data_IF_571907467432
#
_entry.id   IF_571907467432
#
_cell.length_a   1.000
_cell.length_b   1.000
_cell.length_c   1.000
_cell.angle_alpha   90.00
_cell.angle_beta   90.00
_cell.angle_gamma   90.00
#
_symmetry.space_group_name_H-M   'P 1'
#
loop_
_entity.id
_entity.type
_entity.pdbx_description
1 polymer ?
#
# COMPACT_ATOMS: atom_id res chain seq x y z
N UNK A 1 20.55 7.20 -15.98
CA UNK A 1 19.50 5.98 -15.27
C UNK A 1 20.02 6.76 -13.67
N UNK A 2 19.15 7.87 -13.14
CA UNK A 2 19.25 8.15 -11.93
C UNK A 2 17.75 8.14 -10.95
N UNK A 3 17.73 6.86 -10.90
CA UNK A 3 16.57 6.98 -9.83
C UNK A 3 16.70 7.09 -8.25
N UNK A 4 17.99 7.01 -7.54
CA UNK A 4 18.03 6.95 -6.60
C UNK A 4 17.28 8.14 -5.81
N UNK A 5 16.63 9.40 -6.15
CA UNK A 5 16.26 10.61 -5.67
C UNK A 5 15.17 10.04 -5.36
N UNK A 6 14.02 9.35 -5.76
CA UNK A 6 12.69 8.63 -5.68
C UNK A 6 12.33 8.21 -4.39
N UNK A 7 13.66 6.69 -4.42
CA UNK A 7 13.53 5.93 -3.45
C UNK A 7 14.34 6.74 -1.86
N UNK A 8 15.22 7.44 -2.19
CA UNK A 8 15.49 8.37 -1.04
C UNK A 8 14.49 9.29 -0.51
N UNK A 9 13.56 9.81 -1.68
CA UNK A 9 12.54 10.88 -1.13
C UNK A 9 11.78 10.01 -0.27
N UNK A 10 11.30 8.69 -0.47
CA UNK A 10 10.31 7.82 0.06
C UNK A 10 10.53 7.67 1.51
N UNK A 11 11.90 7.06 1.86
CA UNK A 11 12.92 6.29 2.56
C UNK A 11 12.83 7.73 3.60
N UNK A 12 13.24 8.91 3.18
CA UNK A 12 13.18 10.19 4.15
C UNK A 12 11.61 10.30 4.20
N UNK A 13 11.13 10.35 3.99
CA UNK A 13 9.44 10.70 3.88
C UNK A 13 8.76 9.45 5.42
N UNK A 14 9.67 8.33 4.66
CA UNK A 14 9.11 7.50 6.05
C UNK A 14 9.53 7.72 7.36
N UNK A 15 11.06 7.84 7.22
CA UNK A 15 11.86 7.98 8.30
C UNK A 15 11.35 9.77 8.95
N UNK A 16 11.26 10.90 7.92
CA UNK A 16 10.77 12.13 8.76
C UNK A 16 9.27 11.89 9.46
N UNK A 17 8.42 11.36 8.92
CA UNK A 17 7.07 10.82 9.12
C UNK A 17 6.99 10.03 10.45
N UNK A 18 8.26 9.51 10.90
CA UNK A 18 8.69 8.41 11.78
C UNK A 18 9.22 8.93 12.72
N UNK A 19 9.88 10.22 12.80
CA UNK A 19 10.79 10.91 13.66
C UNK A 19 9.60 11.82 14.22
N UNK A 20 9.36 12.86 13.29
CA UNK A 20 7.82 13.89 13.58
C UNK A 20 6.93 12.92 14.40
N UNK A 21 6.49 11.80 13.56
CA UNK A 21 5.55 11.09 15.03
C UNK A 21 5.83 11.17 16.43
N UNK A 22 7.72 10.96 16.48
CA UNK A 22 8.02 10.38 17.61
C UNK A 22 8.58 11.80 18.35
N UNK A 23 8.57 12.71 17.92
CA UNK A 23 8.88 14.34 18.18
C UNK A 23 7.36 14.52 18.81
N UNK A 24 6.50 14.93 18.23
CA UNK A 24 5.13 15.45 18.29
C UNK A 24 4.47 14.07 19.38
N UNK A 25 4.92 13.20 19.96
CA UNK A 25 4.62 12.67 21.33
C UNK A 25 3.38 12.31 21.70
N UNK A 26 2.84 11.12 21.52
CA UNK A 26 1.87 10.99 22.20
C UNK A 26 2.06 8.93 21.56
N UNK A 27 1.74 8.42 23.36
CA UNK A 27 1.87 7.55 23.50
C UNK A 27 1.34 5.91 23.21
N UNK A 28 2.07 5.12 22.72
CA UNK A 28 2.49 4.17 21.70
C UNK A 28 1.42 3.00 22.54
N UNK A 29 0.44 3.14 23.30
CA UNK A 29 -0.05 2.42 23.60
C UNK A 29 -1.50 3.08 24.35
N UNK A 30 -2.12 3.60 23.66
CA UNK A 30 -4.10 3.64 25.00
C UNK A 30 -5.67 3.35 24.06
N UNK A 31 -5.32 2.10 23.76
CA UNK A 31 -7.07 1.83 23.83
C UNK A 31 -8.29 2.17 23.38
N UNK A 32 -7.98 3.01 21.81
CA UNK A 32 -9.58 3.63 21.33
C UNK A 32 -9.15 2.80 20.17
N UNK A 33 -10.28 1.79 19.46
CA UNK A 33 -10.71 1.55 18.32
C UNK A 33 -11.35 3.10 17.69
N UNK A 34 -10.38 3.73 17.49
CA UNK A 34 -10.34 5.22 16.38
C UNK A 34 -11.62 4.53 14.76
N UNK A 35 -12.50 5.07 15.07
CA UNK A 35 -13.50 4.66 13.84
C UNK A 35 -12.76 5.29 12.83
N UNK A 36 -12.38 4.60 11.47
CA UNK A 36 -12.12 5.14 10.06
C UNK A 36 -13.13 5.82 10.04
N UNK A 37 -12.86 7.24 9.60
CA UNK A 37 -13.80 8.03 8.81
C UNK A 37 -14.27 7.37 7.35
N UNK A 38 -15.50 7.08 7.30
CA UNK A 38 -16.24 6.50 5.66
C UNK A 38 -15.13 7.25 4.88
N UNK A 39 -14.92 8.32 4.76
CA UNK A 39 -13.98 8.96 3.78
C UNK A 39 -12.18 8.38 3.27
N UNK A 40 -12.14 8.03 4.47
CA UNK A 40 -10.78 7.24 4.68
C UNK A 40 -10.72 5.81 4.16
N UNK A 41 -11.88 5.31 4.82
CA UNK A 41 -12.41 3.92 4.30
C UNK A 41 -12.65 3.63 2.80
N UNK A 42 -12.95 4.53 1.93
CA UNK A 42 -13.57 4.86 1.12
C UNK A 42 -11.74 5.33 0.01
N UNK A 43 -11.48 5.79 0.69
CA UNK A 43 -9.92 6.44 -0.14
C UNK A 43 -8.71 4.96 0.10
N UNK A 44 -8.73 4.31 1.06
CA UNK A 44 -8.23 3.22 1.17
C UNK A 44 -8.78 1.85 0.17
N UNK A 45 -10.13 1.85 0.41
CA UNK A 45 -10.77 0.82 -0.41
C UNK A 45 -10.10 1.18 -2.22
N UNK A 46 -10.20 2.49 -2.78
CA UNK A 46 -10.00 3.22 -3.25
C UNK A 46 -8.64 3.09 -4.18
N UNK A 47 -7.74 3.18 -3.35
CA UNK A 47 -5.73 3.11 -3.67
C UNK A 47 -5.99 1.78 -3.83
N UNK A 48 -6.69 0.47 -2.60
CA UNK A 48 -6.42 -0.86 -2.78
C UNK A 48 -6.52 -1.14 -4.19
N UNK A 49 -8.42 -0.52 -4.57
CA UNK A 49 -8.40 -1.61 -5.69
C UNK A 49 -7.99 -1.43 -6.92
N UNK A 50 -6.60 0.08 -6.95
CA UNK A 50 -5.49 0.90 -7.70
C UNK A 50 -4.27 0.15 -7.79
N UNK A 51 -3.96 0.25 -6.71
CA UNK A 51 -3.36 -1.20 -6.50
C UNK A 51 -3.30 -2.30 -7.11
N UNK A 52 -4.15 -3.12 -6.97
CA UNK A 52 -4.64 -4.20 -7.12
C UNK A 52 -4.46 -4.27 -8.38
N UNK A 53 -5.33 -3.72 -9.60
CA UNK A 53 -5.43 -3.31 -11.07
C UNK A 53 -4.26 -3.31 -11.53
N UNK A 54 -3.39 -2.17 -10.70
CA UNK A 54 -2.33 -2.10 -11.26
C UNK A 54 -1.21 -3.16 -11.48
N UNK A 55 -1.06 -3.79 -10.24
CA UNK A 55 -0.52 -5.24 -10.31
C UNK A 55 -0.73 -6.16 -11.21
N UNK A 56 -1.84 -6.56 -11.21
CA UNK A 56 -2.77 -7.19 -12.26
C UNK A 56 -2.71 -7.36 -13.52
N UNK A 57 -2.49 -6.06 -14.15
CA UNK A 57 -2.40 -5.42 -15.59
C UNK A 57 -0.54 -5.52 -16.17
N UNK A 58 -0.15 -5.30 -15.13
CA UNK A 58 1.52 -6.06 -15.46
C UNK A 58 2.16 -6.90 -15.39
N UNK A 59 1.38 -7.97 -14.54
CA UNK A 59 1.49 -9.55 -14.37
C UNK A 59 0.69 -10.31 -14.64
N UNK A 60 -0.47 -10.14 -15.03
CA UNK A 60 -1.71 -11.18 -15.36
C UNK A 60 -2.22 -10.75 -16.44
N UNK A 61 -1.90 -10.35 -17.18
CA UNK A 61 -1.88 -9.28 -18.56
C UNK A 61 -3.18 -10.16 -19.36
N UNK A 62 -2.90 -11.90 -19.51
CA UNK A 62 -3.78 -12.76 -20.59
C UNK A 62 -5.38 -12.86 -19.74
N UNK A 63 -5.60 -13.04 -18.28
CA UNK A 63 -6.19 -12.68 -17.45
C UNK A 63 -7.26 -11.01 -17.65
N UNK A 64 -6.12 -10.33 -17.13
CA UNK A 64 -6.92 -8.77 -17.62
C UNK A 64 -7.32 -8.55 -19.24
N UNK A 65 -6.48 -9.07 -19.90
CA UNK A 65 -6.90 -8.85 -21.39
C UNK A 65 -8.55 -9.67 -21.94
N UNK A 66 -9.09 -10.88 -21.15
CA UNK A 66 -9.60 -12.04 -21.55
C UNK A 66 -11.12 -10.85 -20.98
N UNK A 67 -11.15 -9.63 -20.19
CA UNK A 67 -12.12 -9.04 -19.68
C UNK A 67 -12.10 -7.62 -20.74
N UNK A 68 -12.82 -7.77 -21.50
CA UNK A 68 -13.12 -6.78 -22.89
C UNK A 68 -12.84 -5.39 -22.04
N UNK A 69 -13.69 -4.73 -21.29
CA UNK A 69 -13.67 -3.31 -20.55
C UNK A 69 -12.03 -3.15 -19.82
N UNK A 70 -11.42 -4.13 -18.92
CA UNK A 70 -10.01 -3.88 -18.99
C UNK A 70 -9.47 -3.67 -19.05
N UNK A 71 -9.23 -4.07 -20.57
CA UNK A 71 -8.03 -4.09 -21.86
C UNK A 71 -7.37 -2.70 -22.22
N UNK A 72 -8.27 -1.48 -22.50
CA UNK A 72 -7.95 -0.51 -22.57
C UNK A 72 -7.01 0.26 -21.59
N UNK A 73 -7.51 0.27 -20.05
CA UNK A 73 -6.70 0.87 -19.08
C UNK A 73 -5.67 -0.17 -18.83
N UNK A 74 -5.66 -1.38 -19.52
CA UNK A 74 -4.29 -2.50 -18.92
C UNK A 74 -3.50 -1.92 -19.62
N UNK A 75 -3.60 -1.66 -21.45
CA UNK A 75 -2.54 -1.22 -22.18
C UNK A 75 -2.25 -0.03 -21.51
N UNK A 76 -2.63 1.00 -21.40
CA UNK A 76 -2.37 2.66 -20.82
C UNK A 76 -1.41 2.26 -19.44
N UNK A 77 -1.61 1.13 -18.45
CA UNK A 77 -0.82 1.04 -17.71
C UNK A 77 0.52 -0.05 -18.25
N UNK A 78 0.36 -0.78 -18.99
CA UNK A 78 1.85 -1.51 -19.56
C UNK A 78 2.37 -0.24 -20.31
N UNK A 79 1.55 0.78 -20.89
CA UNK A 79 2.39 1.54 -22.05
C UNK A 79 3.36 2.88 -21.23
N UNK A 80 2.71 3.03 -19.90
CA UNK A 80 3.22 3.97 -19.13
C UNK A 80 5.24 4.15 -18.79
N UNK A 81 5.60 2.77 -18.94
CA UNK A 81 7.22 2.88 -18.98
C UNK A 81 7.32 3.20 -17.51
N UNK A 82 8.34 4.47 -17.41
CA UNK A 82 8.98 5.05 -15.66
C UNK A 82 7.62 5.85 -15.40
N UNK A 83 6.67 5.93 -16.13
CA UNK A 83 5.53 6.59 -15.25
C UNK A 83 4.51 5.96 -14.01
N UNK A 84 4.88 4.76 -14.62
CA UNK A 84 3.97 3.08 -13.92
C UNK A 84 4.54 3.29 -12.62
N UNK A 85 5.85 3.82 -12.34
CA UNK A 85 6.10 3.81 -10.45
C UNK A 85 5.34 5.05 -10.11
N UNK A 86 4.50 5.98 -10.86
CA UNK A 86 4.29 7.22 -10.23
C UNK A 86 2.60 6.44 -9.94
N UNK A 87 1.83 5.83 -10.52
CA UNK A 87 1.15 5.47 -10.96
C UNK A 87 0.31 4.30 -9.77
N UNK A 88 2.12 3.75 -9.55
CA UNK A 88 1.61 2.65 -8.48
C UNK A 88 2.31 4.02 -6.83
N UNK A 89 3.39 4.35 -6.93
CA UNK A 89 3.40 5.12 -5.37
C UNK A 89 2.21 5.95 -5.51
N UNK A 90 1.43 6.78 -5.91
CA UNK A 90 0.63 7.75 -5.46
C UNK A 90 -0.70 6.59 -4.94
N UNK A 91 -1.47 5.79 -4.90
CA UNK A 91 -2.43 5.10 -4.51
C UNK A 91 -1.73 4.65 -3.12
N UNK A 92 -0.37 3.73 -3.48
CA UNK A 92 0.50 3.35 -2.18
C UNK A 92 0.69 4.29 -1.11
N UNK A 93 0.89 5.61 -1.16
CA UNK A 93 1.25 6.91 -0.22
C UNK A 93 -0.46 7.25 0.56
N UNK A 94 -1.25 7.08 -0.52
CA UNK A 94 -2.80 7.27 0.06
C UNK A 94 -3.47 6.69 0.52
N UNK A 95 -2.76 5.10 0.39
CA UNK A 95 -3.74 3.71 1.56
C UNK A 95 -2.68 3.96 2.78
N UNK A 96 -1.05 4.39 2.80
CA UNK A 96 -0.53 4.71 3.91
C UNK A 96 -1.14 6.30 4.75
N UNK A 97 -1.67 6.89 4.37
CA UNK A 97 -2.59 8.31 4.53
C UNK A 97 -3.52 8.29 5.03
N UNK A 98 -4.76 7.12 4.51
CA UNK A 98 -5.74 6.40 4.87
C UNK A 98 -5.67 5.91 6.39
N UNK A 99 -4.76 5.27 6.30
CA UNK A 99 -4.58 4.78 7.79
C UNK A 99 -3.55 5.05 8.86
N UNK A 100 -3.05 6.22 8.20
CA UNK A 100 -1.82 6.96 9.12
C UNK A 100 -2.77 6.91 10.71
N UNK A 101 -3.59 6.75 11.30
CA UNK A 101 -4.34 6.70 12.54
C UNK A 101 -4.12 5.46 13.23
N UNK A 102 -4.10 4.65 12.48
CA UNK A 102 -3.99 2.91 12.64
C UNK A 102 -2.63 2.72 13.91
N UNK A 103 -2.60 1.96 14.35
CA UNK A 103 -1.34 1.07 15.02
C UNK A 103 -0.36 1.16 14.17
N UNK A 104 0.80 2.16 14.98
CA UNK A 104 2.50 2.30 14.22
C UNK A 104 2.80 1.13 13.36
N UNK A 105 2.78 -0.46 14.15
CA UNK A 105 3.52 -1.43 14.30
C UNK A 105 2.80 -1.57 12.79
N UNK A 106 1.79 -1.57 12.88
CA UNK A 106 0.98 -2.39 11.33
C UNK A 106 1.26 -1.54 10.29
N UNK A 107 1.52 -0.08 10.27
CA UNK A 107 1.55 0.92 9.68
C UNK A 107 3.30 1.04 8.58
N UNK A 108 4.14 0.54 9.79
CA UNK A 108 5.43 0.15 9.36
C UNK A 108 5.42 -0.97 8.52
N UNK A 109 4.79 -1.77 8.86
CA UNK A 109 4.83 -3.42 8.08
C UNK A 109 4.07 -3.20 6.80
N UNK A 110 2.90 -2.47 7.00
CA UNK A 110 2.22 -2.19 5.51
C UNK A 110 3.14 -1.29 4.69
N UNK A 111 4.14 -0.04 4.82
CA UNK A 111 5.04 0.52 4.43
C UNK A 111 6.08 -0.55 3.92
N UNK A 112 6.80 -1.24 4.66
CA UNK A 112 7.58 -1.96 4.36
C UNK A 112 6.88 -2.94 3.23
N UNK A 113 6.05 -3.43 3.26
CA UNK A 113 5.31 -4.11 2.47
C UNK A 113 5.50 -3.93 0.81
N UNK A 114 4.48 -2.43 1.09
CA UNK A 114 4.55 -1.95 -0.40
C UNK A 114 5.71 -1.50 -1.08
N UNK A 115 6.96 -0.98 -0.33
CA UNK A 115 7.93 -1.01 -0.88
C UNK A 115 8.46 -1.97 -1.60
N UNK A 116 8.70 -3.58 -0.57
CA UNK A 116 9.17 -4.38 -1.21
C UNK A 116 8.10 -4.77 -2.70
N UNK A 117 7.24 -4.79 -2.87
CA UNK A 117 6.00 -5.27 -3.87
C UNK A 117 6.64 -3.68 -4.96
N UNK A 118 6.70 -2.47 -4.61
CA UNK A 118 7.47 -1.61 -5.73
C UNK A 118 8.57 -1.86 -6.35
N UNK A 119 9.59 -2.47 -5.62
CA UNK A 119 11.23 -2.80 -5.48
C UNK A 119 10.98 -4.24 -6.65
N UNK A 120 10.21 -4.98 -6.00
CA UNK A 120 10.31 -6.15 -6.97
C UNK A 120 9.57 -6.47 -8.04
N UNK A 121 8.68 -5.12 -8.58
CA UNK A 121 8.09 -4.35 -9.65
C UNK A 121 8.71 -4.04 -10.82
N UNK A 122 9.85 -3.13 -10.36
CA UNK A 122 10.55 -2.44 -11.04
C UNK A 122 12.13 -2.77 -11.18
N UNK A 123 12.30 -3.87 -10.32
CA UNK A 123 14.18 -4.31 -10.34
C UNK A 123 13.51 -6.03 -11.38
N UNK A 124 14.89 -6.51 -11.87
CA UNK A 124 14.50 -7.57 -12.12
C UNK A 124 14.60 -8.57 -11.24
N UNK A 125 13.63 -8.52 -10.21
CA UNK A 125 13.74 -9.91 -9.77
C UNK A 125 12.70 -11.04 -9.77
N UNK A 126 12.88 -12.17 -9.54
CA UNK A 126 12.16 -13.40 -9.81
C UNK A 126 10.62 -13.19 -9.94
N UNK A 127 9.39 -13.65 -10.35
CA UNK A 127 8.25 -13.47 -10.17
C UNK A 127 7.67 -13.96 -9.01
N UNK A 128 8.31 -14.81 -8.58
CA UNK A 128 8.27 -15.63 -7.40
C UNK A 128 8.01 -14.56 -5.85
N UNK A 129 9.23 -13.63 -6.01
CA UNK A 129 9.78 -13.13 -5.13
C UNK A 129 8.89 -11.79 -4.82
N UNK A 130 8.40 -11.07 -5.91
CA UNK A 130 7.00 -10.46 -6.23
C UNK A 130 5.72 -11.31 -5.63
N UNK A 131 5.46 -12.34 -5.96
CA UNK A 131 4.21 -12.61 -5.30
C UNK A 131 4.38 -13.12 -3.78
N UNK A 132 5.52 -13.21 -3.51
CA UNK A 132 5.58 -13.53 -1.76
C UNK A 132 5.52 -12.06 -0.92
N UNK A 133 6.21 -10.94 -2.26
CA UNK A 133 6.07 -9.56 -1.14
C UNK A 133 4.27 -9.46 -1.64
N UNK A 134 3.89 -9.67 -2.34
CA UNK A 134 1.99 -9.33 -2.85
C UNK A 134 1.42 -9.83 -1.51
N UNK A 135 1.67 -11.15 -1.07
CA UNK A 135 1.16 -12.10 -0.35
C UNK A 135 1.21 -11.66 0.98
N UNK A 136 2.50 -10.57 1.42
CA UNK A 136 2.35 -9.99 2.66
C UNK A 136 2.11 -8.79 2.61
N UNK A 137 1.67 -8.16 1.67
CA UNK A 137 1.14 -7.24 1.83
C UNK A 137 -1.01 -7.29 1.99
N UNK A 138 -0.81 -8.42 1.43
CA UNK A 138 -2.45 -9.09 1.61
C UNK A 138 -2.87 -9.04 3.07
N UNK A 139 -1.39 -9.98 3.33
CA UNK A 139 -1.90 -10.27 4.77
C UNK A 139 -1.74 -9.29 5.85
N UNK A 140 -0.77 -8.20 5.81
CA UNK A 140 -0.81 -6.89 6.52
C UNK A 140 -1.83 -6.22 6.20
N UNK A 141 -2.56 -5.89 4.92
CA UNK A 141 -3.41 -4.79 4.97
C UNK A 141 -4.84 -5.72 5.30
N UNK A 142 -5.23 -7.08 4.93
CA UNK A 142 -6.39 -7.53 5.61
C UNK A 142 -5.85 -8.00 7.49
N UNK A 143 -5.15 -7.86 8.26
CA UNK A 143 -4.98 -7.98 9.57
C UNK A 143 -5.43 -6.78 10.65
N UNK A 144 -4.67 -5.84 9.25
CA UNK A 144 -5.19 -3.94 9.99
C UNK A 144 -7.19 -4.46 10.07
N UNK A 145 -7.55 -4.35 9.04
CA UNK A 145 -9.59 -4.17 9.39
C UNK A 145 -10.12 -5.52 10.33
N UNK A 146 -9.29 -6.59 10.51
CA UNK A 146 -9.81 -7.50 11.38
C UNK A 146 -9.13 -7.17 12.69
N UNK A 147 -7.95 -6.48 12.92
CA UNK A 147 -7.78 -6.07 14.75
C UNK A 147 -8.49 -4.70 14.62
N UNK A 148 -8.96 -3.89 13.90
CA UNK A 148 -9.65 -2.81 14.49
C UNK A 148 -11.14 -2.84 14.84
N UNK A 149 -11.79 -4.57 13.20
CA UNK A 149 -13.51 -4.89 13.89
C UNK A 149 -13.10 -6.06 15.33
N UNK A 150 -12.15 -6.52 15.39
CA UNK A 150 -12.08 -7.28 17.08
C UNK A 150 -11.90 -6.42 18.24
N UNK A 151 -12.29 -4.72 18.41
CA UNK A 151 -12.54 -4.27 19.33
C UNK A 151 -12.92 -4.92 20.72
N UNK A 152 -12.51 -4.55 21.96
CA UNK A 152 -12.96 -5.36 23.10
C UNK A 152 -14.69 -5.27 23.01
N UNK A 153 -14.92 -6.61 22.86
CA UNK A 153 -15.86 -6.77 23.51
C UNK A 153 -16.55 -6.34 24.40
N UNK A 154 -17.28 -5.49 25.33
CA UNK A 154 -17.55 -4.87 26.33
C UNK A 154 -18.37 -6.47 27.09
N UNK A 155 -17.81 -6.76 27.75
CA UNK A 155 -18.30 -7.43 28.89
C UNK A 155 -19.11 -7.03 29.65
N UNK A 156 -20.28 -7.12 29.58
CA UNK A 156 -21.72 -7.15 29.83
C UNK A 156 -21.70 -7.08 31.38
#
# INVERSE_FOLDING_TARGET
>A
MNQPLLWGGLLAFAVVAGVVRLVVGRPLLRGRSLRVGSVSAAVAFASGLALVFHCAAMFFGPWIDAVAFLRAPADMVRAMGVASEIAYWVPAAALLLAWWRVWWPALVALAVTLAGVGVTMYWPYPLVVHLAWLTAVIIVGSLIPLLLLRGPRAVR
#
